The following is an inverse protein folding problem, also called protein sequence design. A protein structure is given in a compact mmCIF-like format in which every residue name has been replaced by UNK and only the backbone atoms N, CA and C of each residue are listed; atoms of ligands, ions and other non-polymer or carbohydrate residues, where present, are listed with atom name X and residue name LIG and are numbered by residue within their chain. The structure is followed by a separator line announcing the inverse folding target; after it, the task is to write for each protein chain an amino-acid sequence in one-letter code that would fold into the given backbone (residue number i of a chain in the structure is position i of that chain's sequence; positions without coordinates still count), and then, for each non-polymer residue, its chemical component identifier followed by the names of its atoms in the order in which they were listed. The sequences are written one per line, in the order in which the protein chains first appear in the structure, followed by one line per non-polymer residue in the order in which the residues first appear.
data_IF_052227943152
#
_entry.id   IF_052227943152
#
_cell.length_a   1.000
_cell.length_b   1.000
_cell.length_c   1.000
_cell.angle_alpha   90.00
_cell.angle_beta   90.00
_cell.angle_gamma   90.00
#
_symmetry.space_group_name_H-M   'P 1'
#
loop_
_entity.id
_entity.type
_entity.pdbx_description
1 polymer ?
#
# COMPACT_ATOMS: atom_id res chain seq x y z
N UNK A 1 35.98 -3.86 8.12
CA UNK A 1 34.85 -2.51 8.08
C UNK A 1 34.47 -2.51 7.20
N UNK A 2 33.14 -2.61 7.19
CA UNK A 2 32.32 -2.32 5.85
C UNK A 2 32.15 -1.14 5.93
N UNK A 3 32.36 -0.21 4.80
CA UNK A 3 32.05 1.20 4.95
C UNK A 3 30.52 1.27 3.94
N UNK A 4 30.00 2.02 4.46
CA UNK A 4 28.42 2.31 3.86
C UNK A 4 28.39 3.85 3.44
N UNK A 5 28.56 4.02 2.01
CA UNK A 5 28.34 5.04 1.36
C UNK A 5 27.22 5.06 0.77
N UNK A 6 25.98 6.22 1.25
CA UNK A 6 24.85 6.40 -0.01
C UNK A 6 25.28 7.55 -0.60
N UNK A 7 24.98 7.06 -2.15
CA UNK A 7 25.18 8.37 -3.38
C UNK A 7 23.58 8.97 -3.71
N UNK A 8 23.27 10.15 -3.38
CA UNK A 8 22.18 10.89 -4.23
C UNK A 8 23.30 11.63 -5.42
N UNK A 9 21.72 12.05 -5.86
CA UNK A 9 21.60 12.49 -7.47
C UNK A 9 22.59 14.07 -7.65
N UNK A 10 23.12 14.20 -5.94
CA UNK A 10 23.34 15.84 -5.88
C UNK A 10 25.05 15.38 -5.96
N UNK A 11 25.45 14.56 -6.63
CA UNK A 11 26.99 13.88 -6.44
C UNK A 11 27.54 14.06 -8.15
N UNK A 12 28.61 14.98 -8.34
CA UNK A 12 29.16 14.93 -9.62
C UNK A 12 28.96 13.48 -10.09
N UNK A 13 28.93 13.39 -11.65
CA UNK A 13 29.18 11.66 -12.34
C UNK A 13 30.32 11.50 -12.15
N UNK A 14 31.72 12.35 -11.86
CA UNK A 14 33.32 11.88 -11.73
C UNK A 14 33.54 11.12 -10.66
N UNK A 15 33.05 12.09 -9.74
CA UNK A 15 33.25 11.48 -8.04
C UNK A 15 32.55 10.36 -7.38
N UNK A 16 30.89 9.92 -8.36
CA UNK A 16 30.29 8.78 -8.16
C UNK A 16 31.16 7.59 -8.82
N UNK A 17 31.96 7.69 -9.98
CA UNK A 17 33.05 7.00 -10.64
C UNK A 17 33.84 6.50 -9.45
N UNK A 18 34.71 7.09 -9.19
CA UNK A 18 35.50 7.39 -7.78
C UNK A 18 35.40 6.62 -6.85
N UNK A 19 34.38 7.05 -6.24
CA UNK A 19 33.19 5.92 -5.01
C UNK A 19 32.89 4.64 -5.40
N UNK A 20 32.53 4.51 -6.97
CA UNK A 20 32.33 2.67 -6.98
C UNK A 20 33.45 2.30 -7.37
N UNK A 21 34.87 2.67 -8.03
CA UNK A 21 35.78 1.95 -7.55
C UNK A 21 36.83 1.67 -6.73
N UNK A 22 36.59 2.19 -5.12
CA UNK A 22 36.78 2.81 -3.88
C UNK A 22 36.22 0.84 -3.60
N UNK A 23 34.96 0.81 -3.94
CA UNK A 23 34.29 -0.49 -3.23
C UNK A 23 33.65 -0.32 -2.24
N UNK A 24 32.50 -1.08 -1.63
CA UNK A 24 31.65 -1.38 -0.01
C UNK A 24 30.32 -1.72 -0.83
N UNK A 25 29.83 -1.00 0.28
CA UNK A 25 28.36 -1.36 0.13
C UNK A 25 27.59 0.28 -0.32
N UNK A 26 26.96 0.32 -1.30
CA UNK A 26 26.66 1.26 -2.19
C UNK A 26 25.00 1.16 -2.49
N UNK A 27 24.39 2.01 -2.24
CA UNK A 27 23.03 2.43 -2.78
C UNK A 27 23.10 3.37 -3.84
N UNK A 28 23.04 2.51 -4.56
CA UNK A 28 22.50 2.91 -6.52
C UNK A 28 21.08 2.74 -7.29
N UNK A 29 20.83 3.42 -8.36
CA UNK A 29 20.25 3.62 -9.54
C UNK A 29 20.21 3.11 -11.22
N UNK A 30 21.55 3.50 -11.21
CA UNK A 30 22.07 3.56 -12.92
C UNK A 30 23.15 2.47 -13.31
N UNK A 31 23.24 2.61 -14.30
CA UNK A 31 24.39 1.50 -15.23
C UNK A 31 25.57 1.70 -15.69
N UNK A 32 25.69 3.57 -14.48
CA UNK A 32 27.18 3.87 -14.79
C UNK A 32 27.95 2.68 -13.89
N UNK A 33 28.17 1.54 -13.32
CA UNK A 33 28.90 0.77 -12.60
C UNK A 33 29.04 -0.13 -13.53
N UNK A 34 30.70 -0.13 -12.85
CA UNK A 34 31.18 -1.75 -13.91
C UNK A 34 30.54 -3.24 -13.19
N UNK A 35 29.44 -2.71 -14.38
CA UNK A 35 28.33 -4.48 -13.75
C UNK A 35 29.33 -5.68 -13.45
N UNK A 36 30.54 -6.05 -14.10
CA UNK A 36 31.41 -7.34 -13.84
C UNK A 36 32.03 -7.56 -12.75
N UNK A 37 32.28 -6.15 -11.54
CA UNK A 37 32.84 -5.93 -10.56
C UNK A 37 31.95 -6.26 -9.09
N UNK A 38 30.55 -6.25 -9.82
CA UNK A 38 29.76 -6.14 -9.16
C UNK A 38 29.43 -7.60 -8.00
N UNK A 39 29.83 -7.65 -6.95
CA UNK A 39 29.75 -8.97 -6.30
C UNK A 39 27.75 -9.49 -6.18
N UNK A 40 27.16 -8.76 -6.05
CA UNK A 40 25.70 -9.02 -6.06
C UNK A 40 24.82 -7.93 -5.36
N UNK A 41 23.57 -8.08 -5.15
CA UNK A 41 22.64 -6.52 -5.07
C UNK A 41 21.58 -7.51 -4.17
N UNK A 42 21.69 -6.51 -3.81
CA UNK A 42 20.17 -6.66 -2.48
C UNK A 42 19.29 -5.51 -2.74
N UNK A 43 17.93 -6.58 -2.68
CA UNK A 43 16.91 -5.45 -3.00
C UNK A 43 16.19 -6.09 -1.89
N UNK A 44 15.75 -4.05 -1.60
CA UNK A 44 14.26 -4.47 -0.90
C UNK A 44 13.35 -3.58 -1.07
N UNK A 45 12.09 -4.04 -0.38
CA UNK A 45 10.19 -3.83 -0.90
C UNK A 45 10.49 -4.41 -2.31
N UNK A 46 10.31 -5.45 -2.51
CA UNK A 46 10.24 -6.20 -3.36
C UNK A 46 8.57 -6.23 -4.04
N UNK A 47 7.61 -6.32 -2.81
CA UNK A 47 6.30 -6.09 -3.69
C UNK A 47 5.74 -4.73 -4.16
N UNK A 48 6.98 -3.57 -4.46
CA UNK A 48 6.82 -2.97 -5.17
C UNK A 48 7.52 -2.79 -6.97
N UNK A 49 7.51 -4.58 -6.77
CA UNK A 49 8.75 -4.05 -8.33
C UNK A 49 7.62 -5.21 -9.30
N UNK A 50 7.22 -4.10 -10.11
CA UNK A 50 5.96 -4.58 -11.50
C UNK A 50 6.93 -4.47 -12.73
N UNK A 51 6.36 -5.55 -13.77
CA UNK A 51 7.62 -5.93 -14.44
C UNK A 51 7.72 -4.55 -15.63
N UNK A 52 7.41 -3.50 -15.49
CA UNK A 52 8.00 -2.36 -16.05
C UNK A 52 8.73 -1.39 -15.36
N UNK A 53 9.32 -1.38 -14.25
CA UNK A 53 9.49 -1.12 -13.26
C UNK A 53 10.94 -0.77 -13.27
N UNK A 54 11.59 0.10 -13.08
CA UNK A 54 13.16 1.03 -13.66
C UNK A 54 14.02 -0.40 -12.78
N UNK A 55 13.50 -0.87 -11.63
CA UNK A 55 14.15 -1.86 -10.95
C UNK A 55 14.81 -3.27 -11.74
N UNK A 56 13.44 -3.23 -12.70
CA UNK A 56 13.25 -4.69 -13.56
C UNK A 56 14.43 -4.45 -14.66
N UNK A 57 14.65 -3.20 -15.03
CA UNK A 57 15.59 -2.77 -15.98
C UNK A 57 17.08 -2.87 -15.71
N UNK A 58 17.46 -2.62 -14.68
CA UNK A 58 18.90 -2.24 -14.02
C UNK A 58 19.02 -3.82 -13.94
N UNK A 59 18.16 -4.54 -13.58
CA UNK A 59 18.56 -6.25 -12.89
C UNK A 59 18.47 -6.99 -13.97
N UNK A 60 18.17 -6.68 -15.58
CA UNK A 60 18.37 -7.86 -16.82
C UNK A 60 19.58 -6.92 -17.13
N UNK A 61 19.97 -5.28 -17.02
CA UNK A 61 21.12 -4.86 -17.61
C UNK A 61 22.36 -5.74 -16.94
N UNK A 62 22.73 -5.95 -15.50
CA UNK A 62 23.31 -6.32 -14.66
C UNK A 62 23.47 -7.99 -14.97
N UNK A 63 22.76 -8.56 -15.46
CA UNK A 63 22.62 -10.00 -15.66
C UNK A 63 22.92 -10.23 -16.47
N UNK A 64 22.94 -9.65 -17.70
CA UNK A 64 24.09 -9.93 -19.18
C UNK A 64 25.17 -9.44 -18.99
N UNK A 65 25.65 -8.69 -18.21
CA UNK A 65 27.32 -8.45 -17.81
C UNK A 65 28.06 -8.99 -16.68
N UNK A 66 26.80 -9.74 -16.03
CA UNK A 66 27.46 -10.57 -14.77
C UNK A 66 26.29 -11.39 -14.27
N UNK A 67 27.39 -12.95 -14.29
CA UNK A 67 26.47 -14.02 -14.50
C UNK A 67 27.03 -14.99 -13.44
N UNK A 68 28.05 -14.06 -12.49
CA UNK A 68 28.49 -14.75 -11.20
C UNK A 68 28.09 -14.17 -9.60
N UNK A 69 27.35 -13.29 -9.85
CA UNK A 69 27.23 -12.01 -9.01
C UNK A 69 25.45 -12.81 -8.35
N UNK A 70 25.74 -12.55 -7.14
CA UNK A 70 24.12 -13.60 -6.35
C UNK A 70 23.15 -12.23 -6.18
N UNK A 71 21.89 -12.31 -6.13
CA UNK A 71 20.92 -11.41 -6.28
C UNK A 71 19.45 -12.31 -4.60
N UNK A 72 20.31 -11.08 -3.90
CA UNK A 72 19.07 -11.63 -2.43
C UNK A 72 17.58 -10.75 -2.36
N UNK A 73 16.87 -10.63 -2.06
CA UNK A 73 15.52 -9.78 -2.33
C UNK A 73 14.73 -9.96 -0.85
N UNK A 74 14.56 -8.92 -0.19
CA UNK A 74 13.89 -8.78 1.52
C UNK A 74 12.39 -7.88 1.21
N UNK A 75 11.36 -8.30 1.97
CA UNK A 75 9.90 -7.96 1.82
C UNK A 75 9.57 -8.01 3.00
N UNK A 76 8.95 -7.02 3.43
CA UNK A 76 8.21 -6.73 4.99
C UNK A 76 6.50 -7.40 4.38
N UNK A 77 6.23 -6.97 3.40
CA UNK A 77 5.06 -6.97 2.92
C UNK A 77 4.43 -8.27 2.12
N UNK A 78 4.27 -9.60 3.79
CA UNK A 78 3.69 -10.96 2.93
C UNK A 78 2.37 -10.58 1.72
N UNK A 79 1.57 -10.10 2.60
CA UNK A 79 0.01 -9.48 2.23
C UNK A 79 -0.07 -8.90 0.59
N UNK A 80 1.19 -8.28 -0.01
CA UNK A 80 0.74 -7.63 -1.24
C UNK A 80 1.14 -8.85 -2.41
N UNK A 81 1.81 -10.05 -1.85
CA UNK A 81 1.90 -11.08 -2.99
C UNK A 81 0.46 -12.21 -3.05
N UNK A 82 -0.64 -11.56 -2.06
CA UNK A 82 -1.48 -12.11 -1.57
C UNK A 82 -2.38 -12.09 -3.18
N UNK A 83 -2.10 -10.69 -3.49
CA UNK A 83 -3.01 -10.24 -4.29
C UNK A 83 -2.95 -10.29 -5.57
N UNK A 84 -4.02 -10.99 -6.72
CA UNK A 84 -3.76 -11.63 -8.13
C UNK A 84 -3.14 -12.48 -8.36
N UNK A 85 -3.12 -12.75 -9.87
CA UNK A 85 -2.53 -14.10 -10.11
C UNK A 85 -1.29 -14.34 -10.28
N UNK A 86 -0.53 -15.06 -9.74
CA UNK A 86 0.69 -15.85 -9.96
C UNK A 86 2.08 -14.72 -9.96
N UNK A 87 1.58 -13.58 -8.84
CA UNK A 87 2.19 -12.56 -8.40
C UNK A 87 3.76 -12.68 -8.39
N UNK A 88 3.88 -13.70 -7.07
CA UNK A 88 5.10 -14.07 -6.60
C UNK A 88 5.73 -14.46 -7.33
N UNK A 89 5.11 -15.50 -8.79
CA UNK A 89 6.44 -16.27 -9.36
C UNK A 89 7.18 -15.23 -10.52
N UNK A 90 5.76 -14.17 -10.84
CA UNK A 90 6.42 -13.07 -11.63
C UNK A 90 7.08 -12.55 -11.12
N UNK A 91 7.36 -11.83 -10.08
CA UNK A 91 8.40 -11.17 -9.07
C UNK A 91 9.60 -12.07 -9.52
N UNK A 92 9.79 -13.68 -8.91
CA UNK A 92 11.02 -14.62 -8.79
C UNK A 92 11.20 -14.34 -9.79
N UNK A 93 10.70 -14.31 -11.35
CA UNK A 93 11.34 -14.37 -12.78
C UNK A 93 11.89 -13.44 -12.93
N UNK A 94 11.66 -11.76 -12.49
CA UNK A 94 12.06 -10.57 -12.66
C UNK A 94 13.20 -10.37 -11.61
N UNK A 95 13.46 -11.29 -10.57
CA UNK A 95 14.29 -11.08 -10.11
C UNK A 95 15.42 -11.75 -10.00
N UNK A 96 15.36 -12.87 -11.05
CA UNK A 96 16.03 -14.15 -11.27
C UNK A 96 16.78 -14.82 -10.15
N UNK A 97 15.95 -14.89 -9.19
CA UNK A 97 15.79 -16.09 -8.09
C UNK A 97 15.38 -17.42 -8.14
N UNK A 98 15.47 -18.66 -7.73
CA UNK A 98 15.24 -19.78 -8.16
C UNK A 98 14.55 -20.24 -6.68
N UNK A 99 14.94 -19.70 -5.53
CA UNK A 99 14.51 -19.82 -4.01
C UNK A 99 13.58 -19.22 -3.55
N UNK A 100 12.69 -19.14 -2.56
CA UNK A 100 11.78 -18.34 -2.05
C UNK A 100 11.78 -19.13 -0.48
N UNK A 101 12.37 -18.00 0.52
CA UNK A 101 12.03 -18.51 1.75
C UNK A 101 11.19 -18.10 2.14
N UNK A 102 9.96 -18.73 3.29
CA UNK A 102 8.93 -18.39 3.71
C UNK A 102 9.44 -18.12 5.23
N UNK A 103 9.64 -16.77 6.06
CA UNK A 103 9.75 -16.84 7.14
C UNK A 103 8.32 -16.60 7.65
N UNK A 104 7.51 -17.36 8.24
CA UNK A 104 6.32 -16.43 8.90
C UNK A 104 6.45 -16.39 10.34
N UNK A 105 6.04 -14.93 10.99
CA UNK A 105 6.23 -14.43 12.26
C UNK A 105 6.37 -15.40 13.39
N UNK A 106 5.04 -16.54 13.01
CA UNK A 106 4.49 -17.26 14.21
C UNK A 106 5.42 -18.40 14.22
N UNK A 107 6.37 -19.28 12.94
CA UNK A 107 7.24 -20.23 13.24
C UNK A 107 8.83 -19.78 13.96
N UNK A 108 9.34 -18.56 13.57
CA UNK A 108 10.57 -17.38 14.35
C UNK A 108 10.53 -17.10 15.44
N UNK A 109 9.07 -16.75 15.74
CA UNK A 109 8.77 -16.16 17.41
C UNK A 109 8.83 -17.11 17.92
N UNK A 110 7.96 -18.39 17.88
CA UNK A 110 7.29 -19.42 18.79
C UNK A 110 8.59 -20.20 18.93
N UNK A 111 9.80 -20.52 18.30
CA UNK A 111 10.65 -21.12 18.26
C UNK A 111 12.50 -20.57 18.83
N UNK A 112 12.48 -19.11 18.61
CA UNK A 112 13.46 -18.61 18.73
C UNK A 112 13.19 -17.24 19.83
N UNK A 113 12.24 -17.01 19.68
CA UNK A 113 11.94 -15.49 20.69
C UNK A 113 11.01 -15.94 22.38
N UNK A 114 10.06 -16.99 21.97
CA UNK A 114 9.36 -17.50 23.19
C UNK A 114 10.48 -17.53 24.03
N UNK A 115 11.17 -18.29 23.90
CA UNK A 115 12.84 -18.91 24.75
C UNK A 115 13.46 -17.72 25.53
N UNK A 116 13.37 -16.41 24.69
CA UNK A 116 14.34 -15.20 25.35
C UNK A 116 12.95 -14.17 25.76
N UNK A 117 11.49 -13.83 25.24
CA UNK A 117 10.86 -13.29 25.33
C UNK A 117 9.95 -13.64 26.72
N UNK A 118 10.20 -14.99 26.88
CA UNK A 118 9.39 -15.33 28.43
C UNK A 118 9.92 -14.99 29.73
N UNK A 119 11.33 -14.89 29.42
CA UNK A 119 11.87 -14.15 30.70
C UNK A 119 11.79 -12.90 30.69
N UNK A 120 11.15 -11.77 29.86
CA UNK A 120 11.01 -11.04 30.49
C UNK A 120 9.23 -10.42 29.18
N UNK A 121 7.75 -10.92 29.53
CA UNK A 121 7.00 -10.73 29.07
C UNK A 121 6.34 -9.06 29.59
N UNK A 122 6.14 -8.32 28.83
CA UNK A 122 5.53 -6.93 29.02
C UNK A 122 4.00 -7.46 29.25
N UNK A 123 3.39 -7.09 30.67
CA UNK A 123 2.30 -7.62 31.08
C UNK A 123 1.23 -6.61 30.24
N UNK A 124 0.78 -6.97 29.43
CA UNK A 124 -0.67 -6.37 29.07
C UNK A 124 -2.13 -6.28 29.63
N UNK A 125 -2.72 -5.08 29.80
CA UNK A 125 -3.76 -5.38 30.76
C UNK A 125 -5.04 -4.23 29.27
N UNK A 126 -5.83 -5.06 28.90
CA UNK A 126 -6.76 -5.14 27.86
C UNK A 126 -7.96 -3.99 28.39
N UNK A 127 -7.89 -3.13 27.91
CA UNK A 127 -9.18 -2.26 28.21
C UNK A 127 -9.92 -2.31 27.58
N UNK A 128 -11.52 -2.51 27.40
CA UNK A 128 -12.39 -2.83 26.76
C UNK A 128 -13.47 -1.59 27.09
N UNK A 129 -12.72 -0.24 26.01
CA UNK A 129 -14.07 0.56 26.05
C UNK A 129 -15.10 0.83 25.12
N UNK A 130 -16.16 0.81 25.23
CA UNK A 130 -17.35 0.68 25.00
C UNK A 130 -18.03 1.91 24.37
N UNK A 131 -18.08 2.01 22.96
CA UNK A 131 -18.69 3.25 22.48
C UNK A 131 -20.18 3.56 22.82
N UNK A 132 -20.37 4.86 23.22
CA UNK A 132 -21.78 5.02 23.28
C UNK A 132 -22.84 4.96 22.13
N UNK A 133 -23.74 5.06 22.67
CA UNK A 133 -24.88 4.62 21.61
C UNK A 133 -25.16 5.91 20.79
N UNK A 134 -24.88 6.91 20.54
CA UNK A 134 -25.33 8.00 19.46
C UNK A 134 -23.93 7.69 18.81
N UNK A 135 -22.36 7.14 19.56
CA UNK A 135 -21.39 6.98 18.44
C UNK A 135 -22.04 6.02 17.60
N UNK A 136 -22.62 4.94 18.24
CA UNK A 136 -22.84 3.55 17.38
C UNK A 136 -23.65 3.95 16.56
N UNK A 137 -25.12 4.22 16.87
CA UNK A 137 -26.14 4.91 15.56
C UNK A 137 -25.36 5.86 14.53
N UNK A 138 -24.69 6.45 14.65
CA UNK A 138 -23.91 7.29 13.76
C UNK A 138 -23.13 6.15 12.69
N UNK A 139 -21.77 5.97 13.63
CA UNK A 139 -21.30 4.36 12.73
C UNK A 139 -22.05 3.85 12.05
N UNK A 140 -23.00 3.34 12.51
CA UNK A 140 -23.89 2.31 11.34
C UNK A 140 -24.59 3.03 10.33
N UNK A 141 -25.52 3.96 10.40
CA UNK A 141 -25.68 4.79 9.41
C UNK A 141 -24.63 5.42 8.32
N UNK A 142 -23.44 5.49 8.82
CA UNK A 142 -22.21 5.66 7.99
C UNK A 142 -22.01 4.62 7.22
N UNK A 143 -22.22 3.23 7.60
CA UNK A 143 -21.33 1.83 7.24
C UNK A 143 -22.74 1.31 6.17
N UNK A 144 -24.10 2.14 6.68
CA UNK A 144 -25.19 2.08 5.34
C UNK A 144 -25.47 2.45 4.70
N UNK A 145 -24.65 3.54 4.55
CA UNK A 145 -24.55 4.73 3.06
C UNK A 145 -23.43 3.87 2.38
N UNK A 146 -22.45 3.77 2.91
CA UNK A 146 -21.03 3.30 2.35
C UNK A 146 -21.30 1.85 1.89
N UNK A 147 -22.22 0.92 2.27
CA UNK A 147 -22.81 -0.08 1.62
C UNK A 147 -23.75 0.02 0.48
N UNK A 148 -24.86 0.86 0.71
CA UNK A 148 -25.65 1.24 -0.74
C UNK A 148 -24.54 2.22 -1.71
N UNK A 149 -23.30 2.49 -1.42
CA UNK A 149 -22.55 3.57 -2.14
C UNK A 149 -22.07 2.37 -3.13
N UNK A 150 -21.80 1.35 -2.63
CA UNK A 150 -20.94 0.28 -3.30
C UNK A 150 -21.77 -0.68 -4.11
N UNK A 151 -23.34 -1.23 -3.47
CA UNK A 151 -23.72 -1.82 -4.23
C UNK A 151 -24.54 -1.15 -5.67
N UNK A 152 -24.36 0.42 -5.67
CA UNK A 152 -24.47 1.05 -6.74
C UNK A 152 -23.01 0.85 -7.21
N UNK A 153 -22.04 1.25 -7.11
CA UNK A 153 -20.67 0.98 -7.53
C UNK A 153 -20.63 -0.35 -8.83
N UNK A 154 -20.87 -1.32 -7.73
CA UNK A 154 -20.71 -2.64 -8.85
C UNK A 154 -21.81 -2.89 -9.44
N UNK A 155 -23.04 -1.86 -9.21
CA UNK A 155 -24.00 -2.27 -10.69
C UNK A 155 -23.45 -1.99 -12.01
N UNK A 156 -22.61 -0.43 -11.78
CA UNK A 156 -22.10 0.41 -12.72
C UNK A 156 -20.84 -0.29 -13.61
N UNK A 157 -20.44 -1.75 -12.49
CA UNK A 157 -19.56 -1.47 -13.32
C UNK A 157 -18.81 -3.00 -13.10
N UNK A 158 -19.48 -4.34 -13.28
CA UNK A 158 -19.11 -5.51 -13.28
C UNK A 158 -18.18 -6.44 -14.04
N UNK A 159 -17.11 -5.53 -14.37
CA UNK A 159 -15.85 -5.66 -14.30
C UNK A 159 -15.43 -5.64 -12.87
N UNK A 160 -15.56 -5.15 -12.28
CA UNK A 160 -15.02 -5.45 -10.84
C UNK A 160 -15.11 -6.88 -10.14
N UNK A 161 -14.21 -7.68 -9.89
CA UNK A 161 -14.68 -8.60 -8.95
C UNK A 161 -14.87 -8.75 -8.06
N UNK A 162 -15.74 -9.75 -7.45
CA UNK A 162 -15.90 -10.18 -6.09
C UNK A 162 -15.26 -9.78 -4.58
N UNK A 163 -14.38 -10.61 -4.65
CA UNK A 163 -13.54 -11.01 -3.81
C UNK A 163 -12.83 -9.74 -3.24
N UNK A 164 -12.25 -8.46 -3.69
CA UNK A 164 -11.08 -7.40 -3.57
C UNK A 164 -12.04 -6.81 -3.47
N UNK A 165 -13.41 -6.02 -2.88
CA UNK A 165 -13.92 -5.09 -2.86
C UNK A 165 -15.07 -5.59 -1.69
N UNK A 166 -15.09 -6.56 -0.51
CA UNK A 166 -16.17 -6.39 0.30
C UNK A 166 -15.68 -5.03 1.42
N UNK A 167 -17.17 -4.88 2.16
CA UNK A 167 -17.35 -3.58 3.03
C UNK A 167 -15.75 -3.79 4.21
N UNK A 168 -15.51 -5.17 4.17
CA UNK A 168 -14.42 -4.90 5.31
C UNK A 168 -13.34 -4.80 4.28
N UNK A 169 -12.86 -4.94 3.13
CA UNK A 169 -12.21 -4.56 2.63
C UNK A 169 -11.86 -2.67 2.20
N UNK A 170 -13.35 -2.19 2.38
CA UNK A 170 -13.14 -0.89 2.20
C UNK A 170 -13.00 -0.23 3.60
N UNK A 171 -12.74 -0.69 4.54
CA UNK A 171 -12.02 -0.03 6.36
C UNK A 171 -11.21 -0.07 5.98
N UNK A 172 -10.25 -0.85 5.47
CA UNK A 172 -8.79 -1.04 5.40
C UNK A 172 -8.54 -0.10 4.64
N UNK A 173 -6.66 0.64 4.94
CA UNK A 173 -5.98 1.50 4.53
C UNK A 173 -5.98 1.36 3.17
N UNK A 174 -6.54 0.10 2.69
CA UNK A 174 -6.20 -0.23 1.16
C UNK A 174 -6.97 0.13 0.04
N UNK A 175 -8.23 0.58 0.37
CA UNK A 175 -9.20 0.37 -0.25
C UNK A 175 -8.77 1.72 -1.35
N UNK A 176 -8.46 3.05 -1.08
CA UNK A 176 -8.02 3.87 -2.17
C UNK A 176 -6.92 3.46 -3.54
N UNK A 177 -5.89 2.11 -2.86
CA UNK A 177 -5.24 1.86 -3.67
C UNK A 177 -5.58 0.93 -4.36
N UNK A 178 -6.50 0.20 -4.00
CA UNK A 178 -7.45 -0.93 -4.56
C UNK A 178 -8.49 -0.34 -5.68
N UNK A 179 -8.97 0.60 -5.57
CA UNK A 179 -9.75 1.42 -6.15
C UNK A 179 -9.30 2.18 -7.52
N UNK A 180 -7.52 3.10 -7.27
CA UNK A 180 -6.89 3.30 -8.15
C UNK A 180 -6.22 2.15 -9.03
N UNK A 181 -5.84 0.98 -8.40
CA UNK A 181 -5.09 -0.17 -9.25
C UNK A 181 -6.29 -0.47 -10.24
N UNK A 182 -7.85 -0.96 -10.15
CA UNK A 182 -8.56 -1.66 -11.29
C UNK A 182 -9.29 -0.01 -11.67
N UNK A 183 -9.26 0.82 -11.64
CA UNK A 183 -9.82 2.28 -12.31
C UNK A 183 -9.22 3.68 -12.93
N UNK A 184 -7.76 3.21 -12.50
CA UNK A 184 -7.19 4.22 -12.93
C UNK A 184 -6.85 4.10 -14.82
N UNK A 185 -6.46 2.89 -15.35
CA UNK A 185 -6.67 2.50 -16.53
C UNK A 185 -7.97 2.78 -17.31
N UNK A 186 -8.81 2.84 -16.73
CA UNK A 186 -10.18 2.89 -17.27
C UNK A 186 -10.50 4.72 -16.78
N UNK A 187 -10.08 5.27 -16.57
CA UNK A 187 -10.60 6.39 -15.60
C UNK A 187 -11.32 7.67 -16.67
N UNK A 188 -10.96 7.45 -17.93
CA UNK A 188 -11.05 8.58 -18.71
C UNK A 188 -12.60 7.98 -19.26
N UNK A 189 -12.92 6.69 -19.51
CA UNK A 189 -13.96 5.92 -19.74
C UNK A 189 -15.28 5.83 -18.55
N UNK A 190 -14.61 5.92 -17.47
CA UNK A 190 -15.99 6.25 -16.42
C UNK A 190 -16.96 7.25 -16.69
N UNK A 191 -17.90 7.39 -16.61
CA UNK A 191 -18.83 7.94 -16.28
C UNK A 191 -18.93 8.84 -15.07
N UNK A 192 -19.44 10.23 -15.15
CA UNK A 192 -19.61 11.27 -13.76
C UNK A 192 -20.23 10.76 -12.80
N UNK A 193 -21.09 9.61 -12.77
CA UNK A 193 -21.73 9.40 -11.62
C UNK A 193 -20.94 7.93 -11.21
N UNK A 194 -20.17 7.36 -11.38
CA UNK A 194 -19.10 6.40 -10.95
C UNK A 194 -17.92 7.28 -10.21
N UNK A 195 -17.15 8.50 -10.65
CA UNK A 195 -16.47 9.42 -10.21
C UNK A 195 -17.16 9.74 -9.05
N UNK A 196 -18.42 10.34 -9.17
CA UNK A 196 -19.15 11.13 -7.77
C UNK A 196 -18.89 10.02 -6.84
N UNK A 197 -18.93 8.47 -7.02
CA UNK A 197 -19.74 7.33 -5.89
C UNK A 197 -18.10 7.38 -5.56
N UNK A 198 -16.89 7.29 -6.11
CA UNK A 198 -15.65 7.08 -5.13
C UNK A 198 -15.44 8.46 -4.86
N UNK A 199 -15.67 9.82 -5.01
CA UNK A 199 -15.56 10.76 -4.29
C UNK A 199 -16.38 10.50 -3.00
N UNK A 200 -17.66 10.10 -2.69
CA UNK A 200 -18.88 9.95 -1.84
C UNK A 200 -18.01 8.89 -0.65
N UNK A 201 -17.52 7.86 -1.39
CA UNK A 201 -17.02 6.50 -0.49
C UNK A 201 -15.54 7.27 0.22
N UNK A 202 -15.09 7.99 -0.30
CA UNK A 202 -13.85 8.38 -0.04
C UNK A 202 -13.76 9.82 1.53
N UNK A 203 -15.08 10.12 1.47
CA UNK A 203 -15.64 11.49 1.98
C UNK A 203 -16.34 10.63 3.48
N UNK A 204 -16.89 9.79 2.88
CA UNK A 204 -17.91 8.84 4.09
C UNK A 204 -16.74 7.99 5.20
N UNK A 205 -15.96 7.56 4.49
CA UNK A 205 -14.53 6.56 5.17
C UNK A 205 -13.68 7.58 5.79
N UNK A 206 -13.49 9.22 5.45
CA UNK A 206 -12.79 10.46 6.25
C UNK A 206 -13.80 10.81 7.64
N UNK A 207 -15.32 10.80 6.76
CA UNK A 207 -16.10 11.03 8.46
C UNK A 207 -15.91 9.52 9.73
N UNK A 208 -16.13 8.63 8.61
CA UNK A 208 -15.78 7.06 10.12
C UNK A 208 -14.85 7.45 10.68
N UNK A 209 -13.38 7.97 9.98
CA UNK A 209 -11.94 8.27 11.13
C UNK A 209 -12.35 9.11 12.09
N UNK A 210 -13.15 10.38 11.25
CA UNK A 210 -12.64 11.77 12.23
C UNK A 210 -13.92 11.53 13.25
N UNK A 211 -15.03 10.44 13.54
CA UNK A 211 -16.15 10.14 14.65
C UNK A 211 -15.38 9.39 15.74
N UNK A 212 -14.29 8.77 15.38
CA UNK A 212 -13.21 7.94 16.55
C UNK A 212 -12.15 8.68 16.69
N UNK A 213 -11.45 9.33 16.17
CA UNK A 213 -10.38 10.12 16.42
C UNK A 213 -10.53 12.22 16.65
N UNK A 214 -11.39 12.45 16.49
CA UNK A 214 -11.20 13.93 16.52
C UNK A 214 -12.75 14.02 17.73
N UNK A 215 -12.30 15.35 18.26
CA UNK A 215 -13.39 16.00 19.36
C UNK A 215 -14.91 15.77 18.95
N UNK A 216 -15.96 16.13 19.34
CA UNK A 216 -17.14 16.37 18.84
C UNK A 216 -17.48 17.48 18.31
N UNK A 217 -16.61 18.50 18.34
CA UNK A 217 -17.02 20.24 17.79
C UNK A 217 -16.77 20.05 16.55
N UNK A 218 -15.26 19.42 16.05
CA UNK A 218 -14.55 19.18 15.27
C UNK A 218 -15.33 18.85 14.02
N UNK A 219 -15.93 17.28 14.75
CA UNK A 219 -17.02 16.52 13.96
C UNK A 219 -18.02 17.68 13.32
N UNK A 220 -18.45 17.78 14.17
CA UNK A 220 -19.87 18.92 13.47
C UNK A 220 -19.19 19.86 12.95
N UNK A 221 -18.17 20.48 13.06
CA UNK A 221 -17.67 21.61 11.89
C UNK A 221 -17.69 21.12 10.92
N UNK A 222 -17.10 19.49 10.79
CA UNK A 222 -16.49 18.90 9.18
C UNK A 222 -18.22 18.61 8.61
N UNK A 223 -18.98 18.42 9.60
CA UNK A 223 -20.63 17.97 8.76
C UNK A 223 -20.78 19.04 8.33
N UNK A 224 -20.87 20.28 8.57
CA UNK A 224 -21.69 21.99 8.80
C UNK A 224 -20.96 22.40 7.29
N UNK A 225 -19.39 21.91 7.11
CA UNK A 225 -18.91 22.31 6.06
C UNK A 225 -19.03 21.61 4.69
N UNK A 226 -19.46 20.24 4.68
CA UNK A 226 -19.69 18.89 4.06
C UNK A 226 -21.25 20.24 3.35
N UNK A 227 -22.39 20.11 4.39
CA UNK A 227 -23.40 20.53 4.17
C UNK A 227 -23.35 21.76 3.36
N UNK A 228 -22.32 22.75 3.67
CA UNK A 228 -22.45 23.57 3.40
C UNK A 228 -21.73 23.89 1.51
N UNK A 229 -20.85 23.05 1.63
CA UNK A 229 -20.10 23.08 0.19
C UNK A 229 -20.96 22.48 -0.85
N UNK A 230 -22.23 21.13 -0.18
CA UNK A 230 -23.50 20.57 -1.28
C UNK A 230 -24.12 22.10 -1.72
N UNK A 231 -24.33 22.73 -0.31
CA UNK A 231 -25.45 23.70 -1.25
C UNK A 231 -25.10 24.96 -2.01
N UNK A 232 -23.59 25.46 -2.21
CA UNK A 232 -23.03 25.97 -3.02
C UNK A 232 -22.48 25.37 -4.68
N UNK A 233 -22.30 23.88 -4.39
CA UNK A 233 -22.34 23.48 -5.81
C UNK A 233 -23.69 22.65 -5.98
N UNK A 234 -24.26 23.46 -6.47
CA UNK A 234 -25.71 22.68 -6.89
C UNK A 234 -25.07 21.68 -7.81
N UNK A 235 -25.86 20.10 -7.52
CA UNK A 235 -25.62 18.72 -8.48
C UNK A 235 -24.56 18.46 -8.96
N UNK A 236 -23.53 18.56 -7.57
CA UNK A 236 -22.21 17.91 -8.49
C UNK A 236 -21.99 16.68 -7.21
N UNK A 237 -22.47 16.66 -6.11
CA UNK A 237 -22.32 15.19 -5.14
C UNK A 237 -23.68 14.84 -4.90
N UNK A 238 -24.05 13.63 -5.27
CA UNK A 238 -24.93 12.88 -4.45
C UNK A 238 -26.25 13.40 -3.75
N UNK A 239 -27.65 13.68 -5.16
CA UNK A 239 -29.02 13.43 -4.06
C UNK A 239 -29.66 12.25 -3.83
N UNK A 240 -28.68 11.66 -3.59
CA UNK A 240 -29.38 10.30 -2.71
C UNK A 240 -29.11 9.97 -1.29
N UNK A 241 -28.85 10.80 -0.43
CA UNK A 241 -28.47 10.88 0.98
C UNK A 241 -29.41 12.07 1.46
N UNK A 242 -30.26 11.94 1.51
CA UNK A 242 -31.63 12.41 2.04
C UNK A 242 -32.79 11.78 2.49
N UNK A 243 -32.65 11.24 3.64
CA UNK A 243 -33.62 10.84 4.65
C UNK A 243 -32.72 10.69 5.69
N UNK A 244 -33.47 11.17 6.58
CA UNK A 244 -33.39 11.36 8.72
C UNK A 244 -32.63 10.61 9.20
#
# INVERSE_FOLDING_TARGET
MIILQSVTSDVHSNERYNVYTKGGVLFFLTDRIPAHLVTGILVYGVHKITESCQEAFIRRLYRQKNKTGFIKAFTDKATSFSSGFCKIERVMRNLFVKMLFLWPWYYTFQASVNTTLDKHKPDVVELHVSQTPAIRAIQSSILDIMNTCWKELKRYNPTLEEEDLSLENSLGTSLEKTIRHYLDPLWHQLGSRTKSLIQDLKILRTLLLCLTQNDCVTFLNLQESLRTSQKSFGSNSGTVYYFF
#
